data_IF_324124387700
#
_entry.id   IF_324124387700
#
_cell.length_a   1.000
_cell.length_b   1.000
_cell.length_c   1.000
_cell.angle_alpha   90.00
_cell.angle_beta   90.00
_cell.angle_gamma   90.00
#
_symmetry.space_group_name_H-M   'P 1'
#
loop_
_entity.id
_entity.type
_entity.pdbx_description
1 polymer ?
#
# COMPACT_ATOMS: atom_id res chain seq x y z
N UNK A 1 32.04 17.04 39.88
CA UNK A 1 31.65 16.03 38.94
C UNK A 1 31.22 17.24 37.81
N UNK A 2 32.09 17.36 37.06
CA UNK A 2 31.90 18.16 35.63
C UNK A 2 30.95 17.01 34.47
N UNK A 3 30.11 16.89 34.23
CA UNK A 3 29.57 16.29 33.16
C UNK A 3 29.32 17.17 32.16
N UNK A 4 30.05 16.29 30.94
CA UNK A 4 30.29 16.93 29.45
C UNK A 4 29.87 16.47 28.70
N UNK A 5 28.94 17.05 28.16
CA UNK A 5 27.53 16.20 26.41
C UNK A 5 28.46 16.67 25.81
N UNK A 6 28.84 15.89 24.87
CA UNK A 6 29.38 15.73 23.81
C UNK A 6 28.63 15.62 22.77
N UNK A 7 28.22 16.40 21.52
CA UNK A 7 27.39 16.28 20.51
C UNK A 7 27.97 15.96 18.89
N UNK A 8 27.93 14.94 18.66
CA UNK A 8 28.85 14.39 17.33
C UNK A 8 27.67 14.23 16.20
N UNK A 9 27.53 15.43 15.41
CA UNK A 9 26.62 15.31 14.32
C UNK A 9 27.11 15.70 13.50
N UNK A 10 27.12 15.31 12.32
CA UNK A 10 27.69 15.34 10.43
C UNK A 10 27.07 16.23 9.95
N UNK A 11 27.20 17.37 10.22
CA UNK A 11 26.38 18.87 9.73
C UNK A 11 25.29 18.64 10.11
N UNK A 12 24.53 20.19 10.44
CA UNK A 12 23.10 20.74 10.86
C UNK A 12 21.72 20.59 9.75
N UNK A 13 22.29 19.15 8.93
CA UNK A 13 21.08 18.54 8.22
C UNK A 13 20.54 17.12 8.19
N UNK A 14 19.89 16.96 9.14
CA UNK A 14 18.67 15.80 9.31
C UNK A 14 19.35 14.55 9.58
N UNK A 15 20.45 14.96 10.24
CA UNK A 15 20.98 13.47 10.47
C UNK A 15 21.06 12.91 11.89
N UNK A 16 21.29 11.24 12.17
CA UNK A 16 21.70 10.58 13.15
C UNK A 16 22.02 11.46 14.05
N UNK A 17 21.68 11.72 15.88
CA UNK A 17 22.22 12.46 16.71
C UNK A 17 22.64 11.71 17.41
N UNK A 18 24.15 11.32 18.26
CA UNK A 18 24.23 10.26 19.33
C UNK A 18 24.71 11.00 20.54
N UNK A 19 24.50 10.90 21.45
CA UNK A 19 24.66 11.62 23.17
C UNK A 19 25.77 10.42 23.51
N UNK A 20 26.98 10.94 23.66
CA UNK A 20 28.04 10.38 24.59
C UNK A 20 28.32 11.24 26.08
N UNK A 21 27.35 10.00 27.41
CA UNK A 21 27.73 11.08 28.63
C UNK A 21 29.09 10.62 29.17
N UNK A 22 30.22 11.17 29.47
CA UNK A 22 31.42 11.03 30.26
C UNK A 22 31.18 11.51 31.84
N UNK A 23 31.37 10.51 32.70
CA UNK A 23 31.83 10.84 33.99
C UNK A 23 32.85 10.39 34.68
N UNK A 24 34.06 11.03 34.40
CA UNK A 24 35.74 10.90 34.54
C UNK A 24 35.99 12.27 35.76
N UNK A 25 36.93 11.50 36.67
CA UNK A 25 38.12 12.46 37.41
C UNK A 25 39.38 12.82 36.77
N UNK A 26 39.66 11.37 36.19
CA UNK A 26 41.09 11.55 35.56
C UNK A 26 41.18 11.73 34.01
N UNK A 27 41.94 11.78 32.87
CA UNK A 27 42.54 11.70 32.15
C UNK A 27 42.10 10.21 30.97
N UNK A 28 40.89 10.02 30.11
CA UNK A 28 40.25 8.73 29.65
C UNK A 28 40.53 9.24 27.98
N UNK A 29 41.08 8.40 27.10
CA UNK A 29 41.10 8.43 25.85
C UNK A 29 39.91 7.38 25.08
N UNK A 30 39.06 8.00 24.17
CA UNK A 30 38.15 6.77 23.35
C UNK A 30 37.87 7.69 22.75
N UNK A 31 37.10 6.28 21.32
CA UNK A 31 36.15 7.00 20.18
C UNK A 31 34.69 6.86 20.36
N UNK A 32 33.91 7.96 20.27
CA UNK A 32 32.50 7.84 20.14
C UNK A 32 32.43 7.80 18.19
N UNK A 33 31.82 7.01 17.60
CA UNK A 33 31.46 6.91 16.53
C UNK A 33 30.12 7.08 16.32
N UNK A 34 30.37 8.28 15.23
CA UNK A 34 28.28 8.58 14.84
C UNK A 34 27.66 7.66 14.21
N UNK A 35 26.24 6.81 14.64
CA UNK A 35 25.83 6.28 13.00
C UNK A 35 25.02 7.22 12.14
N UNK A 36 25.84 6.37 11.23
CA UNK A 36 25.23 6.98 9.86
C UNK A 36 23.57 7.21 10.23
N UNK A 37 22.94 6.13 10.27
CA UNK A 37 21.36 6.11 10.55
C UNK A 37 21.25 5.07 11.75
N UNK A 38 20.04 5.47 12.40
CA UNK A 38 19.39 4.56 12.92
C UNK A 38 17.75 3.98 12.30
N UNK A 39 18.26 3.94 11.03
CA UNK A 39 16.83 3.62 10.33
C UNK A 39 16.32 2.21 10.82
N UNK A 40 17.13 1.53 11.92
CA UNK A 40 16.43 0.00 12.26
C UNK A 40 16.88 -1.11 11.33
N UNK A 41 17.74 -0.38 9.93
CA UNK A 41 17.64 -1.52 9.19
C UNK A 41 18.91 -2.69 9.03
N UNK A 42 18.69 -3.50 8.33
CA UNK A 42 20.17 -4.43 8.23
C UNK A 42 21.01 -3.84 7.72
N UNK A 43 22.44 -4.03 8.39
CA UNK A 43 24.11 -3.47 7.30
C UNK A 43 23.56 -3.84 5.79
N UNK A 44 23.54 -3.22 4.87
CA UNK A 44 23.34 -3.12 4.02
C UNK A 44 21.79 -2.83 3.32
N UNK A 45 21.18 -2.87 3.81
CA UNK A 45 19.53 -2.43 3.53
C UNK A 45 19.07 -3.58 3.33
N UNK A 46 19.21 -4.89 3.07
CA UNK A 46 18.66 -6.05 3.09
C UNK A 46 16.75 -6.03 3.78
N UNK A 47 15.85 -6.93 3.28
CA UNK A 47 15.13 -7.13 3.87
C UNK A 47 15.21 -8.05 4.98
N UNK A 48 14.35 -8.16 6.01
CA UNK A 48 14.33 -8.98 7.19
C UNK A 48 13.04 -9.10 7.71
N UNK A 49 12.59 -10.66 8.50
CA UNK A 49 11.81 -10.89 9.18
C UNK A 49 11.80 -10.39 10.64
N UNK A 50 10.67 -9.44 10.83
CA UNK A 50 10.59 -8.70 11.51
C UNK A 50 9.89 -9.51 13.63
N UNK A 51 10.59 -9.82 13.75
CA UNK A 51 10.15 -11.10 14.78
C UNK A 51 8.87 -10.86 15.65
N UNK A 52 10.12 -9.76 16.33
CA UNK A 52 9.19 -9.41 17.52
C UNK A 52 8.12 -8.19 16.76
N UNK A 53 8.36 -7.62 16.55
CA UNK A 53 7.53 -6.33 15.64
C UNK A 53 7.71 -4.92 16.12
N UNK A 54 8.88 -4.63 16.29
CA UNK A 54 9.64 -4.11 16.99
C UNK A 54 9.36 -2.82 16.04
N UNK A 55 9.74 -3.27 14.56
CA UNK A 55 10.00 -2.67 13.63
C UNK A 55 11.42 -2.05 13.47
N UNK A 56 12.08 -2.83 14.54
CA UNK A 56 13.57 -2.94 13.82
C UNK A 56 14.52 -4.12 13.95
N UNK A 57 15.55 -4.10 13.12
CA UNK A 57 16.37 -5.47 12.70
C UNK A 57 17.21 -5.80 14.21
N UNK A 58 16.93 -6.81 14.70
CA UNK A 58 18.10 -7.37 15.22
C UNK A 58 18.72 -8.68 14.84
N UNK A 59 20.07 -9.06 15.54
CA UNK A 59 21.08 -9.77 14.83
C UNK A 59 20.55 -11.04 14.66
N UNK A 60 19.64 -11.68 15.17
CA UNK A 60 18.90 -13.24 15.83
C UNK A 60 17.90 -12.76 14.57
N UNK A 61 17.64 -11.82 13.93
CA UNK A 61 16.85 -12.27 12.86
C UNK A 61 17.23 -12.72 11.42
N UNK A 62 16.56 -12.83 10.06
CA UNK A 62 16.60 -13.50 8.99
C UNK A 62 16.67 -12.11 8.44
N UNK A 63 17.84 -12.24 7.49
CA UNK A 63 17.77 -11.63 6.37
C UNK A 63 17.66 -11.43 4.93
N UNK A 64 17.17 -11.07 4.11
CA UNK A 64 17.20 -11.19 2.42
C UNK A 64 17.14 -10.19 1.98
N UNK A 65 18.09 -10.86 0.78
CA UNK A 65 18.41 -10.06 -0.57
C UNK A 65 17.44 -9.46 -1.46
N UNK A 66 17.66 -8.53 -2.16
CA UNK A 66 16.71 -8.03 -3.75
C UNK A 66 16.32 -9.29 -4.36
N UNK A 67 17.32 -10.47 -4.55
CA UNK A 67 17.56 -11.38 -5.51
C UNK A 67 16.09 -12.68 -4.59
N UNK A 68 16.65 -12.52 -3.15
CA UNK A 68 15.90 -13.12 -2.69
C UNK A 68 14.20 -13.24 -2.68
N UNK A 69 13.75 -11.71 -2.72
CA UNK A 69 12.40 -11.49 -2.64
C UNK A 69 11.54 -11.76 -4.32
N UNK A 70 12.43 -12.16 -4.99
CA UNK A 70 11.58 -12.68 -6.63
C UNK A 70 10.57 -13.85 -6.23
N UNK A 71 10.84 -14.49 -5.48
CA UNK A 71 10.13 -15.71 -5.43
C UNK A 71 10.16 -16.20 -3.52
N UNK A 72 9.96 -15.01 -3.22
CA UNK A 72 9.82 -14.99 -1.49
C UNK A 72 8.60 -15.85 -1.10
N UNK A 73 9.02 -16.92 0.05
CA UNK A 73 7.79 -17.93 0.67
C UNK A 73 8.13 -17.99 1.83
N UNK A 74 7.89 -17.82 2.75
CA UNK A 74 7.89 -18.01 4.13
C UNK A 74 6.87 -17.02 4.81
N UNK A 75 5.59 -17.70 4.71
CA UNK A 75 3.91 -17.41 5.17
C UNK A 75 4.33 -17.18 6.71
N UNK A 76 4.93 -17.55 7.15
CA UNK A 76 5.39 -17.60 9.11
C UNK A 76 6.12 -16.02 9.01
N UNK A 77 7.40 -15.49 8.15
CA UNK A 77 7.91 -13.86 8.43
C UNK A 77 6.72 -12.66 8.33
N UNK A 78 7.29 -11.60 8.91
CA UNK A 78 6.67 -10.17 9.02
C UNK A 78 7.70 -9.44 8.95
N UNK A 79 7.44 -9.97 7.28
CA UNK A 79 8.49 -9.30 6.34
C UNK A 79 8.34 -7.79 6.40
N UNK A 80 9.85 -6.63 6.81
CA UNK A 80 10.08 -5.84 6.38
C UNK A 80 11.23 -5.10 5.25
N UNK A 81 10.59 -4.50 4.12
CA UNK A 81 11.16 -3.92 3.05
C UNK A 81 11.77 -2.70 2.56
N UNK A 82 13.08 -2.56 3.75
CA UNK A 82 13.41 -1.18 3.92
C UNK A 82 13.73 0.06 2.67
N UNK A 83 13.59 1.25 2.63
CA UNK A 83 13.84 2.04 2.07
C UNK A 83 15.30 1.90 1.38
N UNK A 84 16.30 1.27 2.18
CA UNK A 84 17.85 1.04 2.06
C UNK A 84 18.09 0.12 0.85
N UNK A 85 17.04 -0.75 0.96
CA UNK A 85 16.91 -1.57 -0.20
C UNK A 85 17.07 -1.14 -1.45
N UNK A 86 16.30 0.23 -1.92
CA UNK A 86 16.36 0.59 -2.87
C UNK A 86 14.78 0.03 -4.01
N UNK A 87 15.08 -1.26 -4.26
CA UNK A 87 13.98 -1.64 -5.54
C UNK A 87 13.97 -3.32 -5.13
N UNK A 88 12.81 -3.56 -5.16
CA UNK A 88 12.79 -5.45 -6.28
C UNK A 88 12.47 -5.23 -7.05
N UNK A 89 13.37 -5.67 -8.56
CA UNK A 89 13.29 -5.82 -9.79
C UNK A 89 13.51 -6.98 -10.29
N UNK A 90 12.78 -8.08 -10.57
CA UNK A 90 12.73 -8.54 -11.33
C UNK A 90 12.50 -8.30 -13.47
N UNK A 91 13.93 -8.64 -14.27
CA UNK A 91 13.44 -8.25 -15.38
C UNK A 91 12.57 -9.13 -16.45
N UNK A 92 12.92 -10.62 -16.04
CA UNK A 92 12.09 -11.52 -17.25
C UNK A 92 11.41 -12.41 -16.64
N UNK A 93 11.35 -12.40 -15.60
CA UNK A 93 10.02 -13.16 -14.46
C UNK A 93 9.05 -11.82 -13.79
N UNK A 94 8.12 -12.68 -12.76
CA UNK A 94 7.35 -11.93 -11.91
C UNK A 94 8.40 -11.98 -10.44
N UNK A 95 7.41 -11.15 -9.59
CA UNK A 95 8.02 -10.58 -8.39
C UNK A 95 6.51 -11.86 -7.58
N UNK A 96 6.82 -12.39 -6.71
CA UNK A 96 5.88 -13.33 -5.82
C UNK A 96 6.77 -13.29 -4.43
N UNK A 97 5.81 -12.64 -3.31
CA UNK A 97 5.87 -12.47 -1.94
C UNK A 97 4.78 -12.81 -1.43
N UNK A 98 5.16 -13.95 -0.94
CA UNK A 98 4.51 -14.64 0.41
C UNK A 98 5.01 -14.59 2.09
N UNK A 99 4.51 -13.64 3.00
CA UNK A 99 4.96 -13.75 3.79
C UNK A 99 3.34 -13.88 5.10
N UNK A 100 3.97 -13.82 6.21
CA UNK A 100 2.80 -13.87 7.34
C UNK A 100 2.15 -12.30 7.69
N UNK A 101 3.32 -10.92 7.22
CA UNK A 101 2.79 -9.72 7.32
C UNK A 101 3.91 -9.10 6.25
N UNK A 102 3.14 -7.98 5.41
CA UNK A 102 4.35 -7.01 4.47
C UNK A 102 4.36 -5.95 4.93
N UNK A 103 5.96 -5.00 4.93
CA UNK A 103 5.88 -4.07 5.18
C UNK A 103 6.90 -3.52 4.06
N UNK A 104 6.56 -2.69 3.05
CA UNK A 104 7.39 -2.16 1.99
C UNK A 104 7.50 -0.57 1.97
N UNK A 105 8.13 -0.31 1.97
CA UNK A 105 8.86 1.49 1.43
C UNK A 105 8.75 1.24 -0.16
N UNK A 106 9.55 0.38 -0.74
CA UNK A 106 10.15 0.39 -2.24
C UNK A 106 9.40 0.04 -3.50
N UNK A 107 9.84 0.81 -4.42
CA UNK A 107 9.26 0.03 -5.66
C UNK A 107 9.68 -1.56 -5.80
N UNK A 108 8.23 -1.90 -5.83
CA UNK A 108 8.08 -3.74 -6.47
C UNK A 108 8.27 -3.47 -7.94
N UNK A 109 8.92 -4.23 -9.35
CA UNK A 109 8.70 -4.29 -10.04
C UNK A 109 8.78 -5.74 -11.41
N UNK A 110 8.04 -5.82 -11.83
CA UNK A 110 8.33 -7.21 -12.73
C UNK A 110 7.97 -6.51 -14.30
N UNK A 111 9.18 -6.76 -15.20
CA UNK A 111 9.35 -6.49 -16.59
C UNK A 111 7.98 -7.75 -17.52
N UNK A 112 8.33 -8.95 -17.24
CA UNK A 112 7.19 -9.41 -17.69
C UNK A 112 6.35 -10.30 -17.33
N UNK A 113 6.58 -10.68 -15.86
CA UNK A 113 6.01 -11.97 -15.54
C UNK A 113 5.11 -10.96 -14.70
N UNK A 114 3.83 -11.57 -13.18
CA UNK A 114 3.02 -10.43 -12.11
C UNK A 114 3.82 -10.20 -11.32
N UNK A 115 2.97 -8.96 -10.44
CA UNK A 115 3.67 -8.56 -9.10
C UNK A 115 2.36 -9.30 -8.33
N UNK A 116 2.99 -10.01 -7.34
CA UNK A 116 2.22 -10.63 -6.03
C UNK A 116 2.66 -10.72 -4.95
N UNK A 117 1.43 -9.99 -4.11
CA UNK A 117 2.01 -9.73 -2.55
C UNK A 117 1.00 -10.18 -1.56
N UNK A 118 1.61 -11.03 -0.98
CA UNK A 118 0.01 -12.21 0.01
C UNK A 118 0.54 -11.86 1.48
N UNK A 119 0.02 -11.23 1.80
CA UNK A 119 0.45 -11.47 3.67
C UNK A 119 -0.81 -12.87 3.97
N UNK A 120 -0.71 -14.05 4.69
CA UNK A 120 -1.24 -14.76 5.16
C UNK A 120 -1.82 -14.72 6.71
N UNK A 121 -1.12 -13.62 6.68
CA UNK A 121 -1.75 -13.58 8.73
C UNK A 121 -2.58 -12.22 9.06
N UNK A 122 -1.34 -11.09 8.72
CA UNK A 122 -2.30 -9.89 8.84
C UNK A 122 -2.07 -9.22 7.49
N UNK A 123 -1.32 -7.62 7.90
CA UNK A 123 -1.73 -6.77 6.70
C UNK A 123 -0.28 -6.85 5.59
N UNK A 124 -0.92 -5.72 4.62
CA UNK A 124 0.17 -5.29 3.68
C UNK A 124 -0.31 -4.08 3.64
N UNK A 125 1.06 -3.76 3.90
CA UNK A 125 1.24 -1.95 3.83
C UNK A 125 2.71 -1.76 2.65
N UNK A 126 2.17 -0.39 2.18
CA UNK A 126 2.87 0.05 1.13
C UNK A 126 2.94 1.18 0.86
N UNK A 127 3.83 1.74 1.18
CA UNK A 127 3.62 3.49 1.85
C UNK A 127 4.40 4.20 0.67
N UNK A 128 4.50 5.20 0.53
CA UNK A 128 4.93 6.34 -0.48
C UNK A 128 5.97 5.72 -1.69
N UNK A 129 5.55 4.45 -2.18
CA UNK A 129 6.26 3.46 -3.15
C UNK A 129 5.45 3.17 -4.63
N UNK A 130 5.92 1.99 -5.21
CA UNK A 130 5.35 1.08 -6.38
C UNK A 130 5.46 -0.06 -6.45
N UNK A 131 3.94 -0.29 -6.51
CA UNK A 131 3.65 -1.65 -6.64
C UNK A 131 3.35 -1.95 -8.34
N UNK A 132 4.15 -2.62 -9.44
CA UNK A 132 4.51 -2.38 -11.15
C UNK A 132 3.92 -3.67 -11.62
N UNK A 133 3.93 -4.13 -12.64
CA UNK A 133 4.17 -5.48 -13.37
C UNK A 133 4.02 -4.19 -14.77
N UNK A 134 4.95 -4.40 -15.91
CA UNK A 134 5.18 -3.93 -16.93
C UNK A 134 4.24 -4.52 -18.38
N UNK A 135 3.87 -6.15 -18.40
CA UNK A 135 3.15 -6.64 -18.72
C UNK A 135 2.11 -7.54 -18.75
N UNK A 136 2.22 -7.87 -17.39
CA UNK A 136 0.95 -9.10 -16.55
C UNK A 136 0.66 -7.93 -15.73
N UNK A 137 -0.56 -8.25 -14.72
CA UNK A 137 -1.31 -8.32 -13.80
C UNK A 137 -0.44 -8.08 -12.26
N UNK A 138 -1.06 -7.23 -11.57
CA UNK A 138 -0.75 -6.90 -9.94
C UNK A 138 -2.04 -7.86 -9.41
N UNK A 139 -1.25 -8.23 -8.21
CA UNK A 139 -2.56 -8.92 -7.38
C UNK A 139 -2.04 -8.51 -6.00
N UNK A 140 -2.36 -8.49 -4.87
CA UNK A 140 -2.31 -7.84 -3.56
C UNK A 140 -3.17 -8.20 -2.72
N UNK A 141 -2.97 -9.28 -1.48
CA UNK A 141 -4.06 -9.94 -0.50
C UNK A 141 -3.42 -9.80 0.67
N UNK A 142 -4.14 -8.68 1.47
CA UNK A 142 -4.56 -9.37 2.90
C UNK A 142 -4.82 -10.07 3.31
N UNK A 143 -4.44 -10.32 4.46
CA UNK A 143 -5.80 -11.24 5.28
C UNK A 143 -6.61 -10.36 6.29
N UNK A 144 -5.55 -9.08 6.55
CA UNK A 144 -6.16 -8.11 7.67
C UNK A 144 -6.13 -6.67 6.66
N UNK A 145 -5.48 -5.95 6.78
CA UNK A 145 -5.90 -4.41 6.33
C UNK A 145 -4.37 -4.50 4.85
N UNK A 146 -5.27 -4.05 4.05
CA UNK A 146 -4.62 -3.37 2.99
C UNK A 146 -4.34 -1.85 3.24
N UNK A 147 -3.27 -1.59 3.44
CA UNK A 147 -3.11 0.20 3.39
C UNK A 147 -1.52 0.71 2.48
N UNK A 148 -2.46 1.37 1.25
CA UNK A 148 -1.33 1.68 0.05
C UNK A 148 -1.80 3.07 0.18
N UNK A 149 -1.12 4.16 1.41
CA UNK A 149 -1.05 5.53 1.06
C UNK A 149 -0.09 6.01 0.32
N UNK A 150 -0.07 7.11 -0.35
CA UNK A 150 1.01 7.77 -1.20
C UNK A 150 1.33 6.68 -1.94
N UNK A 151 0.54 5.44 -2.28
CA UNK A 151 1.27 4.83 -3.77
C UNK A 151 1.03 4.47 -5.07
N UNK A 152 1.58 4.11 -5.97
CA UNK A 152 1.15 3.67 -7.21
C UNK A 152 0.94 2.29 -7.75
N UNK A 153 -0.14 1.74 -7.79
CA UNK A 153 -0.36 0.70 -8.55
C UNK A 153 -0.69 0.45 -9.96
N UNK A 154 0.49 -0.20 -10.58
CA UNK A 154 0.59 0.06 -12.01
C UNK A 154 0.58 -1.62 -12.92
N UNK A 155 -0.39 -1.70 -13.66
CA UNK A 155 -0.74 -3.25 -14.47
C UNK A 155 -0.56 -2.47 -15.62
N UNK A 156 0.16 -3.74 -16.74
CA UNK A 156 -0.82 -3.35 -17.83
C UNK A 156 -2.15 -4.88 -18.21
N UNK A 157 -2.29 -5.64 -17.50
CA UNK A 157 -3.32 -6.71 -17.19
C UNK A 157 -4.56 -6.14 -16.27
N UNK A 158 -4.79 -6.93 -15.46
CA UNK A 158 -5.96 -6.55 -14.54
C UNK A 158 -5.23 -6.59 -13.10
N UNK A 159 -5.78 -5.63 -12.31
CA UNK A 159 -5.07 -5.49 -10.79
C UNK A 159 -6.29 -5.60 -10.10
N UNK A 160 -6.37 -6.77 -9.14
CA UNK A 160 -6.57 -7.32 -7.99
C UNK A 160 -6.37 -6.96 -6.59
N UNK A 161 -6.68 -6.26 -5.28
CA UNK A 161 -6.35 -6.14 -4.39
C UNK A 161 -8.06 -6.62 -2.79
N UNK A 162 -7.18 -7.42 -2.39
CA UNK A 162 -8.21 -7.93 -1.45
C UNK A 162 -7.71 -7.96 -0.21
N UNK A 163 -8.32 -7.76 0.97
CA UNK A 163 -7.96 -7.71 2.23
C UNK A 163 -9.61 -8.16 2.96
N UNK A 164 -9.29 -8.16 4.08
CA UNK A 164 -10.48 -7.75 5.20
C UNK A 164 -11.07 -6.14 5.27
N UNK A 165 -9.69 -5.44 5.02
CA UNK A 165 -10.19 -3.94 5.26
C UNK A 165 -9.43 -3.20 3.60
N UNK A 166 -9.48 -2.45 3.34
CA UNK A 166 -8.29 -1.63 2.27
C UNK A 166 -8.97 -0.26 2.59
N UNK A 167 -7.52 0.54 2.85
CA UNK A 167 -7.10 2.14 2.64
C UNK A 167 -6.63 2.25 1.50
N UNK A 168 -7.31 2.98 0.53
CA UNK A 168 -6.31 3.95 -0.40
C UNK A 168 -6.64 5.44 0.20
N UNK A 169 -5.24 5.85 0.35
CA UNK A 169 -5.30 7.35 0.51
C UNK A 169 -4.20 8.25 -0.10
N UNK A 170 -4.56 8.56 -1.15
CA UNK A 170 -3.63 9.85 -2.00
C UNK A 170 -2.75 8.90 -3.32
N UNK A 171 -3.53 7.53 -3.57
CA UNK A 171 -3.05 6.40 -4.33
C UNK A 171 -3.40 6.84 -5.75
N UNK A 172 -2.34 6.08 -6.65
CA UNK A 172 -2.78 5.85 -7.90
C UNK A 172 -3.08 4.28 -8.58
N UNK A 173 -4.03 4.18 -9.06
CA UNK A 173 -4.46 2.13 -9.26
C UNK A 173 -4.85 2.47 -10.20
N UNK A 174 -3.90 1.81 -11.66
CA UNK A 174 -3.79 1.73 -12.65
C UNK A 174 -3.75 0.27 -13.40
N UNK A 175 -5.16 0.02 -14.04
CA UNK A 175 -5.23 -1.31 -14.90
C UNK A 175 -5.02 -0.54 -16.41
N UNK A 176 -4.03 -1.00 -17.40
CA UNK A 176 -3.97 -0.95 -18.41
C UNK A 176 -5.04 -1.45 -19.44
N UNK A 177 -5.40 -2.90 -19.17
CA UNK A 177 -6.10 -3.28 -20.74
C UNK A 177 -7.04 -4.63 -19.52
N UNK A 178 -7.03 -4.27 -17.82
CA UNK A 178 -8.12 -5.28 -17.11
C UNK A 178 -8.17 -4.15 -16.67
N UNK A 179 -9.49 -5.55 -15.57
CA UNK A 179 -10.34 -4.44 -14.60
C UNK A 179 -9.21 -4.74 -13.78
N UNK A 180 -9.58 -3.07 -12.54
CA UNK A 180 -9.53 -3.11 -11.70
C UNK A 180 -10.28 -3.46 -10.52
N UNK A 181 -10.41 -4.70 -9.67
CA UNK A 181 -11.15 -4.96 -8.10
C UNK A 181 -10.39 -4.60 -7.06
N UNK A 182 -11.08 -3.93 -6.30
CA UNK A 182 -11.05 -3.56 -4.78
C UNK A 182 -12.06 -4.37 -3.90
N UNK A 183 -11.50 -5.23 -3.31
CA UNK A 183 -12.31 -6.08 -2.46
C UNK A 183 -12.47 -6.09 -1.01
N UNK A 184 -12.91 -5.50 -0.08
CA UNK A 184 -13.07 -5.07 1.38
C UNK A 184 -14.14 -6.73 1.98
N UNK A 185 -13.36 -7.76 2.04
CA UNK A 185 -13.81 -8.69 2.26
C UNK A 185 -14.99 -8.96 3.60
N UNK A 186 -13.85 -8.41 4.38
CA UNK A 186 -14.66 -8.17 6.26
C UNK A 186 -15.42 -6.94 6.56
N UNK A 187 -14.58 -5.86 6.30
CA UNK A 187 -14.97 -4.72 6.65
C UNK A 187 -14.72 -3.68 5.16
N UNK A 188 -14.19 -2.50 5.88
CA UNK A 188 -14.29 -0.91 4.98
C UNK A 188 -13.89 -1.04 4.02
N UNK A 189 -14.01 -0.17 2.65
CA UNK A 189 -13.27 0.40 1.47
C UNK A 189 -13.28 1.99 1.61
N UNK A 190 -11.65 2.36 1.80
CA UNK A 190 -11.68 3.59 2.04
C UNK A 190 -10.87 4.19 0.96
N UNK A 191 -11.36 4.81 -0.03
CA UNK A 191 -11.01 5.36 -0.84
C UNK A 191 -10.81 7.29 -0.86
N UNK A 192 -9.68 7.71 -0.40
CA UNK A 192 -9.74 9.13 -0.18
C UNK A 192 -8.68 9.49 -1.04
N UNK A 193 -8.59 10.83 -1.85
CA UNK A 193 -8.18 11.19 -2.64
C UNK A 193 -7.19 10.26 -3.42
N UNK A 194 -7.54 9.38 -4.31
CA UNK A 194 -7.33 8.09 -4.50
C UNK A 194 -7.92 8.27 -6.40
N UNK A 195 -7.03 7.81 -7.11
CA UNK A 195 -7.32 7.76 -8.73
C UNK A 195 -7.54 6.05 -8.71
N UNK A 196 -8.31 5.79 -9.31
CA UNK A 196 -8.92 4.03 -9.92
C UNK A 196 -8.94 4.82 -11.94
N UNK A 197 -7.93 4.08 -12.51
CA UNK A 197 -8.18 3.86 -13.63
C UNK A 197 -8.14 2.91 -14.55
N UNK A 198 -8.75 2.23 -15.44
CA UNK A 198 -9.45 0.47 -15.78
C UNK A 198 -9.80 1.06 -17.03
N UNK A 199 -9.10 1.97 -18.60
CA UNK A 199 -9.85 2.38 -19.52
C UNK A 199 -10.22 1.54 -20.42
N UNK A 200 -10.14 -0.19 -20.53
CA UNK A 200 -10.65 -1.07 -20.88
C UNK A 200 -11.36 -2.45 -20.55
N UNK A 201 -11.27 -2.02 -19.07
CA UNK A 201 -11.93 -3.04 -18.15
C UNK A 201 -12.86 -2.19 -17.25
N UNK A 202 -13.66 -2.91 -16.00
CA UNK A 202 -14.50 -2.50 -15.32
C UNK A 202 -13.59 -2.25 -14.39
N UNK A 203 -14.31 -1.08 -13.62
CA UNK A 203 -13.88 -0.86 -11.93
C UNK A 203 -14.88 -1.11 -11.07
N UNK A 204 -14.57 -2.47 -10.08
CA UNK A 204 -15.29 -2.91 -9.21
C UNK A 204 -15.02 -2.57 -7.95
N UNK A 205 -15.65 -2.42 -7.08
CA UNK A 205 -15.92 -2.23 -5.40
C UNK A 205 -16.26 -3.21 -4.99
N UNK A 206 -16.10 -4.33 -4.05
CA UNK A 206 -16.52 -4.42 -2.69
C UNK A 206 -16.23 -4.52 -1.49
N UNK A 207 -17.21 -4.30 -0.79
CA UNK A 207 -17.50 -3.93 0.72
C UNK A 207 -17.86 -4.70 1.64
N UNK A 208 -18.04 -5.42 2.62
CA UNK A 208 -18.83 -6.02 3.80
C UNK A 208 -18.82 -5.58 4.86
N UNK A 209 -18.44 -3.85 5.10
CA UNK A 209 -18.83 -2.39 5.61
C UNK A 209 -19.21 -1.44 5.25
N UNK A 210 -18.58 -0.42 5.72
CA UNK A 210 -18.77 1.04 4.68
C UNK A 210 -18.09 1.24 3.62
N UNK A 211 -18.38 1.65 3.16
CA UNK A 211 -17.89 2.54 1.53
C UNK A 211 -17.52 4.01 1.13
N UNK A 212 -15.94 4.55 1.32
CA UNK A 212 -16.00 5.83 1.10
C UNK A 212 -15.29 5.77 -0.19
N UNK A 213 -15.75 6.43 -1.02
CA UNK A 213 -14.93 7.36 -1.97
C UNK A 213 -14.96 8.79 -2.13
N UNK A 214 -14.26 9.26 -1.42
CA UNK A 214 -13.68 10.73 -0.72
C UNK A 214 -13.24 11.49 -1.94
N UNK A 215 -13.25 12.50 -2.53
CA UNK A 215 -12.48 13.40 -3.84
C UNK A 215 -11.74 12.15 -4.59
N UNK A 216 -11.91 11.11 -5.13
CA UNK A 216 -11.51 10.49 -5.65
C UNK A 216 -12.21 10.55 -7.13
N UNK A 217 -11.18 9.91 -8.24
CA UNK A 217 -11.27 9.60 -9.82
C UNK A 217 -11.30 8.67 -10.19
N UNK A 218 -12.70 8.12 -10.62
CA UNK A 218 -12.67 7.16 -11.00
C UNK A 218 -13.06 6.91 -12.51
N UNK A 219 -12.27 6.10 -12.97
CA UNK A 219 -12.26 6.21 -14.96
C UNK A 219 -12.22 5.00 -15.81
N UNK A 220 -12.99 5.08 -16.53
CA UNK A 220 -13.25 3.82 -17.20
C UNK A 220 -13.53 4.14 -19.02
N UNK A 221 -13.40 3.65 -20.14
CA UNK A 221 -13.53 3.54 -21.33
C UNK A 221 -13.78 2.43 -21.94
N UNK A 222 -14.15 2.57 -23.34
CA UNK A 222 -14.64 1.57 -24.16
C UNK A 222 -16.06 0.74 -23.43
N UNK A 223 -16.28 1.00 -22.79
CA UNK A 223 -17.48 0.74 -22.37
C UNK A 223 -17.48 -0.36 -21.17
N UNK A 224 -16.47 0.21 -20.66
CA UNK A 224 -16.22 -0.68 -19.05
C UNK A 224 -17.60 0.42 -17.75
N UNK A 225 -17.95 -0.38 -16.90
CA UNK A 225 -18.71 -0.22 -15.85
C UNK A 225 -17.90 0.32 -14.53
N UNK A 226 -18.72 1.22 -13.92
CA UNK A 226 -17.75 1.28 -12.21
C UNK A 226 -18.63 0.49 -11.60
N UNK A 227 -18.83 -0.15 -10.45
CA UNK A 227 -19.90 -0.52 -10.05
C UNK A 227 -19.16 -0.62 -8.44
N UNK A 228 -20.59 -0.57 -7.32
CA UNK A 228 -19.85 -0.69 -6.14
C UNK A 228 -20.96 -1.69 -5.31
N UNK A 229 -20.49 -3.05 -4.70
CA UNK A 229 -21.24 -3.58 -4.24
C UNK A 229 -21.28 -3.51 -2.65
N UNK A 230 -22.31 -3.48 -2.02
CA UNK A 230 -21.89 -3.44 -0.39
C UNK A 230 -22.68 -4.39 0.15
N UNK A 231 -21.77 -5.97 0.07
CA UNK A 231 -22.75 -6.87 0.38
C UNK A 231 -23.49 -7.05 1.77
N UNK A 232 -23.29 -6.57 2.56
CA UNK A 232 -24.66 -5.91 3.53
C UNK A 232 -25.77 -5.08 2.77
N UNK A 233 -26.71 -5.01 3.66
CA UNK A 233 -27.96 -4.20 3.56
C UNK A 233 -27.62 -3.02 4.50
N UNK A 234 -26.85 -3.13 5.63
CA UNK A 234 -26.64 -1.66 6.84
C UNK A 234 -25.62 -1.02 6.46
N UNK A 235 -24.79 -1.21 5.30
CA UNK A 235 -23.51 -0.21 4.62
C UNK A 235 -24.05 1.55 4.47
N UNK A 236 -23.15 1.84 4.55
CA UNK A 236 -23.30 3.00 4.00
C UNK A 236 -22.29 3.30 2.72
N UNK A 237 -22.74 3.78 1.67
CA UNK A 237 -21.92 4.41 -0.02
C UNK A 237 -21.64 5.36 0.46
N UNK A 238 -20.47 6.31 1.01
CA UNK A 238 -20.42 7.70 1.31
C UNK A 238 -19.49 8.17 -0.18
N UNK A 239 -19.93 8.89 -0.99
CA UNK A 239 -19.69 9.26 -2.05
C UNK A 239 -19.82 10.92 -2.51
N UNK A 240 -18.62 11.70 -2.01
CA UNK A 240 -18.01 13.09 -1.94
C UNK A 240 -17.22 13.53 -2.77
N UNK A 241 -17.44 14.46 -3.21
CA UNK A 241 -16.23 15.22 -4.48
C UNK A 241 -15.58 14.09 -5.37
N UNK A 242 -16.47 13.46 -5.62
CA UNK A 242 -15.69 12.56 -6.27
C UNK A 242 -15.85 12.50 -7.84
N UNK A 243 -14.75 12.66 -8.48
CA UNK A 243 -14.98 12.22 -10.41
C UNK A 243 -15.29 11.04 -10.85
N UNK A 244 -16.40 10.99 -11.30
CA UNK A 244 -17.10 9.73 -11.58
C UNK A 244 -17.25 9.56 -13.33
N UNK A 245 -16.37 9.07 -14.39
CA UNK A 245 -15.73 9.00 -15.57
C UNK A 245 -16.08 7.70 -16.65
N UNK A 246 -16.78 7.17 -17.07
CA UNK A 246 -17.46 6.13 -17.91
C UNK A 246 -17.69 6.35 -19.09
N UNK A 247 -18.50 5.41 -19.65
CA UNK A 247 -19.70 5.62 -20.85
C UNK A 247 -21.09 6.33 -20.68
N UNK A 248 -21.44 6.20 -19.59
CA UNK A 248 -22.63 7.01 -19.05
C UNK A 248 -22.60 7.97 -18.11
N UNK A 249 -21.09 8.15 -17.57
CA UNK A 249 -21.05 9.00 -16.26
C UNK A 249 -21.55 8.38 -15.01
N UNK A 250 -21.77 6.80 -15.07
CA UNK A 250 -22.78 6.54 -14.00
C UNK A 250 -21.61 5.24 -12.83
N UNK A 251 -21.92 5.31 -11.64
CA UNK A 251 -21.41 4.17 -10.82
C UNK A 251 -22.31 3.89 -10.48
N UNK A 252 -22.72 2.45 -10.71
CA UNK A 252 -23.81 1.55 -10.39
C UNK A 252 -23.66 0.92 -8.94
N UNK A 253 -24.46 1.15 -7.83
CA UNK A 253 -24.32 0.65 -6.61
C UNK A 253 -25.67 -0.91 -6.36
N UNK A 254 -25.36 -1.31 -5.79
CA UNK A 254 -26.37 -2.35 -4.86
C UNK A 254 -25.62 -3.20 -3.29
N UNK A 255 -26.85 -3.84 -2.93
CA UNK A 255 -27.87 -3.58 -2.22
C UNK A 255 -28.51 -1.94 -2.27
N UNK A 256 -29.71 -2.07 -1.76
CA UNK A 256 -30.44 -1.07 -1.12
C UNK A 256 -30.16 -0.57 0.12
N UNK A 257 -28.91 0.52 0.42
CA UNK A 257 -28.41 0.38 0.96
C UNK A 257 -28.25 2.44 1.74
N UNK A 258 -27.31 2.58 2.59
CA UNK A 258 -27.29 4.20 3.00
C UNK A 258 -26.24 4.74 1.86
N UNK A 259 -27.20 5.76 1.17
CA UNK A 259 -26.11 6.71 -0.12
C UNK A 259 -26.27 7.66 0.76
N UNK A 260 -24.75 8.63 0.81
CA UNK A 260 -24.62 10.19 1.72
C UNK A 260 -23.44 10.57 0.28
N UNK A 261 -23.25 11.89 0.26
CA UNK A 261 -22.00 12.67 -0.56
C UNK A 261 -22.79 13.19 -1.66
N UNK A 262 -22.26 13.66 -2.46
CA UNK A 262 -22.43 13.94 -3.72
C UNK A 262 -21.38 14.30 -4.95
N UNK A 263 -21.05 13.10 -5.61
CA UNK A 263 -19.88 13.33 -6.75
C UNK A 263 -19.87 14.80 -7.02
N UNK A 264 -18.32 15.02 -7.84
CA UNK A 264 -18.20 16.29 -8.57
C UNK A 264 -18.44 16.05 -9.81
N UNK A 265 -18.54 15.12 -10.12
CA UNK A 265 -18.72 14.88 -11.78
C UNK A 265 -19.70 13.01 -11.59
N UNK A 266 -20.70 13.33 -12.62
CA UNK A 266 -21.21 11.95 -13.06
C UNK A 266 -22.33 11.71 -11.97
N UNK A 267 -22.80 10.26 -11.72
CA UNK A 267 -23.87 10.06 -11.01
C UNK A 267 -23.80 8.38 -10.07
N UNK A 268 -24.49 8.21 -8.60
CA UNK A 268 -24.29 7.91 -8.33
C UNK A 268 -25.84 6.78 -8.18
N UNK A 269 -26.01 5.96 -8.82
CA UNK A 269 -27.09 5.02 -9.40
C UNK A 269 -27.52 3.54 -8.11
N UNK A 270 -28.55 3.42 -8.00
CA UNK A 270 -28.63 2.25 -7.32
C UNK A 270 -29.21 1.19 -8.73
N UNK A 271 -28.44 -0.10 -8.75
CA UNK A 271 -28.87 -0.88 -9.93
C UNK A 271 -30.04 -1.33 -10.28
N UNK A 272 -31.27 -0.87 -9.59
CA UNK A 272 -32.90 -0.75 -10.14
C UNK A 272 -32.97 0.50 -11.03
N UNK A 273 -31.90 1.86 -10.58
CA UNK A 273 -32.12 3.14 -11.58
C UNK A 273 -33.45 3.85 -10.58
N UNK A 274 -34.13 3.08 -9.47
CA UNK A 274 -34.68 4.30 -8.79
C UNK A 274 -34.33 5.61 -7.83
N UNK A 275 -32.55 5.07 -7.11
CA UNK A 275 -32.43 6.43 -6.69
C UNK A 275 -30.47 6.84 -7.72
N UNK A 276 -30.60 7.74 -7.64
CA UNK A 276 -29.72 8.98 -8.26
C UNK A 276 -29.33 10.12 -7.82
N UNK A 277 -27.67 9.68 -7.86
CA UNK A 277 -27.29 11.31 -6.77
C UNK A 277 -26.38 11.99 -7.94
N UNK A 278 -26.01 12.56 -8.76
CA UNK A 278 -25.43 13.68 -9.72
C UNK A 278 -24.69 14.75 -9.29
N UNK A 279 -23.82 15.71 -9.55
CA UNK A 279 -23.35 16.35 -9.32
C UNK A 279 -23.20 17.64 -10.65
#
# INVERSE_FOLDING_TARGET
>A
MIAGVFVAGVGFSAGATTYGMFSDSATGSGSIQAADTFDGSPPGGDAWDDKDGDGFYDSDESTYSEEQLYEFNDPSANLVIPDGMGKVKAKNDGVSITAGDINSKVTIESGTGPVSLTATQGDVTVTGSKVKSKNSAVTVIANETLNIADTTIDANDAIDLSADQISAQRSDIKSKNGNVILSATDGDLLLDSATVEGPTGNIEFESNGDMSLASATLKTKQGGMITANLTTKTGTLFVDNTDIRDSDDRLIYEPDITLSGTPTKGCVEHSDGNTVRCG
#
